data_IF_619917935728
#
_entry.id   IF_619917935728
#
_cell.length_a   1.000
_cell.length_b   1.000
_cell.length_c   1.000
_cell.angle_alpha   90.00
_cell.angle_beta   90.00
_cell.angle_gamma   90.00
#
_symmetry.space_group_name_H-M   'P 1'
#
loop_
_entity.id
_entity.type
_entity.pdbx_description
1 polymer ?
#
# COMPACT_ATOMS: atom_id res chain seq x y z
N UNK A 1 -13.62 -1.61 -2.61
CA UNK A 1 -12.60 -1.01 -1.33
C UNK A 1 -11.50 0.37 -2.57
N UNK A 2 -11.55 1.12 -1.11
CA UNK A 2 -10.84 1.98 -1.47
C UNK A 2 -9.48 2.07 -1.51
N UNK A 3 -7.99 2.94 -2.30
CA UNK A 3 -6.88 2.74 -2.12
C UNK A 3 -6.62 2.66 -0.61
N UNK A 4 -6.88 3.62 0.01
CA UNK A 4 -6.66 3.54 1.23
C UNK A 4 -6.99 2.08 1.90
N UNK A 5 -7.95 1.34 2.13
CA UNK A 5 -8.22 0.11 2.34
C UNK A 5 -7.03 -0.82 1.80
N UNK A 6 -6.52 -0.74 0.79
CA UNK A 6 -5.89 -1.80 0.56
C UNK A 6 -4.62 -1.34 0.72
N UNK A 7 -4.29 0.35 0.83
CA UNK A 7 -3.32 0.01 2.26
C UNK A 7 -2.84 -0.25 3.12
N UNK A 8 -3.71 -0.17 3.57
CA UNK A 8 -4.07 -0.55 5.66
C UNK A 8 -3.68 -2.45 5.40
N UNK A 9 -4.69 -2.91 4.49
CA UNK A 9 -4.51 -4.47 4.69
C UNK A 9 -2.70 -4.69 3.84
N UNK A 10 -2.21 -4.12 3.11
CA UNK A 10 -0.63 -4.48 2.67
C UNK A 10 -0.29 -4.17 4.03
N UNK A 11 -0.10 -3.06 4.68
CA UNK A 11 0.74 -2.73 6.17
C UNK A 11 -0.05 -3.75 7.10
N UNK A 12 -1.59 -4.42 7.13
CA UNK A 12 -1.57 -5.27 8.31
C UNK A 12 -1.04 -6.44 7.94
N UNK A 13 -1.07 -7.20 6.40
CA UNK A 13 -0.51 -8.46 6.09
C UNK A 13 0.94 -8.55 6.41
N UNK A 14 1.89 -7.34 6.62
CA UNK A 14 3.45 -7.36 6.60
C UNK A 14 3.63 -7.14 7.84
N UNK A 15 2.77 -7.19 9.06
CA UNK A 15 2.19 -6.85 10.29
C UNK A 15 3.16 -5.51 11.15
N UNK A 16 3.00 -4.29 10.01
CA UNK A 16 4.02 -3.28 9.76
C UNK A 16 2.95 -2.29 10.95
N UNK A 17 3.90 -2.02 11.61
CA UNK A 17 2.93 -0.31 12.01
C UNK A 17 2.78 0.98 11.61
N UNK A 18 1.90 1.82 11.78
CA UNK A 18 1.95 2.66 10.65
C UNK A 18 3.00 3.66 10.71
N UNK A 19 3.99 3.56 12.08
CA UNK A 19 5.09 4.52 11.62
C UNK A 19 6.25 3.92 11.01
N UNK A 20 6.15 2.64 10.81
CA UNK A 20 7.28 1.48 10.43
C UNK A 20 6.86 1.48 8.35
N UNK A 21 5.38 1.58 8.60
CA UNK A 21 5.29 2.02 6.93
C UNK A 21 5.74 3.17 6.47
N UNK A 22 5.61 3.93 7.45
CA UNK A 22 6.14 5.39 6.92
C UNK A 22 7.23 5.45 6.88
N UNK A 23 8.13 4.86 7.53
CA UNK A 23 9.75 5.00 7.29
C UNK A 23 10.21 4.45 6.26
N UNK A 24 9.55 3.17 6.57
CA UNK A 24 9.69 2.20 4.70
C UNK A 24 9.69 2.92 3.69
N UNK A 25 8.27 3.31 3.53
CA UNK A 25 7.50 4.03 2.36
C UNK A 25 8.07 5.44 1.69
N UNK A 26 8.93 5.93 3.21
CA UNK A 26 9.02 7.70 2.89
C UNK A 26 8.04 8.64 2.74
N UNK A 27 6.75 7.89 2.93
CA UNK A 27 5.40 9.07 3.35
C UNK A 27 4.87 9.36 4.71
N UNK A 28 4.97 10.71 4.89
CA UNK A 28 4.80 11.42 6.32
C UNK A 28 3.55 10.70 6.99
N UNK A 29 3.45 10.80 7.97
CA UNK A 29 2.78 9.79 8.89
C UNK A 29 1.13 10.51 8.86
N UNK A 30 1.10 11.61 8.90
CA UNK A 30 -0.27 12.29 8.45
C UNK A 30 -0.87 11.87 7.52
N UNK A 31 -0.35 12.24 6.36
CA UNK A 31 -0.17 12.02 4.90
C UNK A 31 -1.06 10.11 4.74
N UNK A 32 -0.32 9.33 5.30
CA UNK A 32 -0.54 7.69 5.82
C UNK A 32 -1.75 7.81 6.21
N UNK A 33 -1.89 8.14 7.03
CA UNK A 33 -3.39 7.90 8.18
C UNK A 33 -4.40 8.83 7.61
N UNK A 34 -3.97 9.82 6.78
CA UNK A 34 -5.44 10.54 5.85
C UNK A 34 -5.64 9.48 4.81
N UNK A 35 -4.81 8.35 4.26
CA UNK A 35 -5.17 7.60 3.58
C UNK A 35 -5.70 6.22 4.67
N UNK A 36 -5.58 5.64 5.24
CA UNK A 36 -6.49 4.67 5.94
C UNK A 36 -7.52 5.26 7.05
N UNK A 37 -7.63 6.06 7.31
CA UNK A 37 -9.07 6.72 7.80
C UNK A 37 -9.78 7.41 6.93
N UNK A 38 -9.54 7.19 5.77
CA UNK A 38 -10.64 7.74 4.33
C UNK A 38 -10.49 9.21 4.80
N UNK A 39 -9.64 10.22 5.16
CA UNK A 39 -10.01 11.78 5.10
C UNK A 39 -9.33 12.05 3.75
N UNK A 40 -8.55 11.60 3.19
CA UNK A 40 -7.97 11.31 1.42
C UNK A 40 -8.45 10.82 0.60
N UNK A 41 -9.76 11.25 0.13
CA UNK A 41 -10.43 10.24 -0.85
C UNK A 41 -9.53 9.71 -2.19
N UNK A 42 -8.32 10.42 -2.09
CA UNK A 42 -6.88 9.62 -3.49
C UNK A 42 -5.92 9.98 -3.03
N UNK A 43 -5.24 8.96 -3.13
CA UNK A 43 -3.63 8.83 -3.00
C UNK A 43 -3.17 8.89 -4.10
N UNK A 44 -1.83 10.37 -3.86
CA UNK A 44 -0.70 11.00 -4.75
C UNK A 44 -0.40 9.82 -5.78
N UNK A 45 -0.16 9.72 -6.44
CA UNK A 45 0.37 9.10 -7.64
C UNK A 45 2.19 8.61 -6.98
N UNK A 46 3.15 9.47 -6.79
CA UNK A 46 3.79 9.81 -5.96
C UNK A 46 3.92 8.70 -5.30
N UNK A 47 3.09 8.57 -3.97
CA UNK A 47 3.05 8.24 -3.07
C UNK A 47 2.88 6.69 -3.10
N UNK A 48 2.08 6.13 -4.37
CA UNK A 48 1.87 5.46 -4.86
C UNK A 48 3.05 4.82 -5.40
N UNK A 49 3.54 4.84 -6.84
CA UNK A 49 5.09 5.01 -6.81
C UNK A 49 6.11 4.35 -5.98
N UNK A 50 6.35 5.18 -4.85
CA UNK A 50 7.08 4.73 -3.68
C UNK A 50 6.63 3.50 -3.01
N UNK A 51 5.46 3.28 -3.08
CA UNK A 51 5.33 1.86 -2.14
C UNK A 51 4.97 0.61 -3.53
N UNK A 52 4.50 1.27 -4.83
CA UNK A 52 4.98 -0.30 -5.87
C UNK A 52 6.11 -0.40 -6.26
N UNK A 53 6.96 0.71 -5.88
CA UNK A 53 8.37 0.55 -6.32
C UNK A 53 9.52 -0.24 -5.27
N UNK A 54 8.81 -0.61 -3.79
CA UNK A 54 9.38 -0.20 -2.77
C UNK A 54 9.79 -2.25 -2.93
N UNK A 55 11.01 -2.79 -2.96
CA UNK A 55 11.48 -4.37 -2.67
C UNK A 55 9.90 -5.28 -1.68
N UNK A 56 9.69 -4.76 -0.82
CA UNK A 56 9.11 -5.83 -0.01
C UNK A 56 7.93 -5.54 -0.54
N UNK A 57 7.41 -4.80 -0.95
CA UNK A 57 5.93 -4.55 -1.51
C UNK A 57 5.49 -4.38 -2.84
N UNK A 58 6.36 -4.60 -3.74
CA UNK A 58 6.17 -4.82 -5.37
C UNK A 58 5.15 -6.21 -5.69
N UNK A 59 5.38 -6.88 -5.16
CA UNK A 59 4.81 -8.11 -4.76
C UNK A 59 2.96 -7.99 -4.69
N UNK A 60 2.69 -6.32 -4.71
CA UNK A 60 1.28 -6.07 -4.14
C UNK A 60 0.54 -5.69 -5.48
N UNK A 61 1.43 -4.92 -6.04
CA UNK A 61 1.53 -3.39 -7.39
C UNK A 61 0.36 -4.21 -8.18
N UNK A 62 0.09 -5.91 -8.89
CA UNK A 62 -0.88 -5.57 -9.56
C UNK A 62 -2.48 -5.91 -8.92
N UNK A 63 -2.42 -6.57 -7.53
CA UNK A 63 -3.83 -6.81 -6.79
C UNK A 63 -4.23 -4.58 -6.42
N UNK A 64 -3.30 -4.24 -6.13
CA UNK A 64 -3.01 -2.58 -5.91
C UNK A 64 -3.71 -1.80 -6.62
N UNK A 65 -2.83 -1.98 -7.97
CA UNK A 65 -3.69 -0.73 -9.28
C UNK A 65 -4.39 -1.53 -10.25
N UNK A 66 -4.86 -3.29 -10.58
CA UNK A 66 -5.75 -3.59 -10.92
C UNK A 66 -7.06 -4.57 -10.45
N UNK A 67 -6.69 -5.14 -8.73
CA UNK A 67 -7.74 -5.92 -8.25
C UNK A 67 -7.34 -7.10 -8.70
N UNK A 68 -6.58 -7.40 -9.73
CA UNK A 68 -5.89 -9.00 -9.94
C UNK A 68 -5.37 -9.38 -9.55
N UNK A 69 -5.02 -11.07 -9.32
CA UNK A 69 -3.57 -11.54 -8.46
C UNK A 69 -2.90 -12.48 -9.52
N UNK A 70 -1.52 -12.33 -9.65
CA UNK A 70 -0.64 -13.55 -10.36
C UNK A 70 0.23 -14.15 -9.75
N UNK A 71 -0.23 -15.18 -9.12
CA UNK A 71 0.81 -16.17 -8.08
C UNK A 71 2.01 -16.83 -8.70
N UNK A 72 1.44 -16.97 -10.01
CA UNK A 72 3.24 -17.39 -11.00
C UNK A 72 4.09 -16.51 -11.17
N UNK A 73 3.58 -15.29 -11.06
CA UNK A 73 4.85 -13.81 -11.56
C UNK A 73 5.48 -13.11 -9.67
N UNK A 74 5.27 -13.70 -8.55
CA UNK A 74 5.32 -13.32 -7.45
C UNK A 74 4.28 -12.12 -7.32
N UNK A 75 3.12 -11.77 -8.21
CA UNK A 75 2.18 -11.10 -7.27
C UNK A 75 0.60 -11.40 -6.46
N UNK A 76 0.99 -11.01 -5.51
CA UNK A 76 0.06 -11.78 -4.53
C UNK A 76 -0.76 -11.18 -3.77
N UNK A 77 -1.92 -11.51 -3.32
CA UNK A 77 -3.20 -10.79 -2.13
C UNK A 77 -2.53 -10.39 -1.01
N UNK A 78 -2.75 -9.13 -0.35
CA UNK A 78 -2.58 -9.38 0.97
C UNK A 78 -3.60 -9.81 1.87
N UNK A 79 -4.82 -9.87 1.31
CA UNK A 79 -5.83 -10.71 1.47
C UNK A 79 -6.25 -12.52 1.66
#
# INVERSE_FOLDING_TARGET
>A
MNLGEKLRLIRTRERLTQSEMCDLSGIGINTWKGYEYGRSKTVASSELLKITQHPQFTKYTMWLMTGLTIPEAGQISPV
#
